data_IF_823085057099
#
_entry.id   IF_823085057099
#
_cell.length_a   1.000
_cell.length_b   1.000
_cell.length_c   1.000
_cell.angle_alpha   90.00
_cell.angle_beta   90.00
_cell.angle_gamma   90.00
#
_symmetry.space_group_name_H-M   'P 1'
#
loop_
_entity.id
_entity.type
_entity.pdbx_description
1 polymer ?
#
# COMPACT_ATOMS: atom_id res chain seq x y z
N UNK A 1 4.88 -29.18 3.70
CA UNK A 1 3.30 -28.86 4.40
C UNK A 1 3.46 -27.38 4.46
N UNK A 2 2.72 -26.77 3.37
CA UNK A 2 2.39 -24.98 3.28
C UNK A 2 1.51 -24.69 4.26
N UNK A 3 1.77 -23.88 5.10
CA UNK A 3 0.63 -22.59 5.62
C UNK A 3 -0.22 -22.18 4.88
N UNK A 4 -1.36 -22.61 4.73
CA UNK A 4 -2.56 -22.51 3.84
C UNK A 4 -2.98 -20.69 4.38
N UNK A 5 -2.18 -20.21 4.97
CA UNK A 5 -2.50 -18.33 4.93
C UNK A 5 -2.27 -17.89 4.10
N UNK A 6 -3.15 -16.96 3.67
CA UNK A 6 -2.70 -16.73 2.47
C UNK A 6 -1.76 -15.17 3.13
N UNK A 7 -0.70 -15.03 2.16
CA UNK A 7 0.66 -13.95 2.25
C UNK A 7 0.47 -12.88 1.25
N UNK A 8 -0.41 -11.74 1.08
CA UNK A 8 -0.68 -10.90 0.08
C UNK A 8 0.33 -10.18 -0.23
N UNK A 9 1.29 -9.64 0.67
CA UNK A 9 2.49 -8.94 0.47
C UNK A 9 3.65 -10.13 -0.22
N UNK A 10 3.55 -11.28 0.31
CA UNK A 10 4.52 -12.14 -0.32
C UNK A 10 4.37 -12.58 -2.34
N UNK A 11 3.09 -12.33 -1.98
CA UNK A 11 2.51 -12.53 -3.87
C UNK A 11 2.52 -10.82 -4.40
N UNK A 12 2.57 -9.78 -3.66
CA UNK A 12 2.43 -8.65 -4.01
C UNK A 12 4.22 -8.60 -4.46
N UNK A 13 5.26 -8.92 -3.46
CA UNK A 13 6.65 -8.54 -3.60
C UNK A 13 7.56 -9.48 -4.70
N UNK A 14 6.59 -11.19 -4.74
CA UNK A 14 6.98 -11.44 -6.27
C UNK A 14 6.46 -10.97 -7.33
N UNK A 15 5.25 -10.17 -7.55
CA UNK A 15 4.74 -9.52 -8.93
C UNK A 15 5.75 -8.61 -9.11
N UNK A 16 6.43 -7.89 -7.77
CA UNK A 16 7.09 -6.80 -8.53
C UNK A 16 8.12 -6.70 -8.73
N UNK A 17 9.03 -7.77 -7.58
CA UNK A 17 10.26 -8.13 -8.13
C UNK A 17 10.86 -9.06 -9.49
N UNK A 18 9.37 -9.85 -10.50
CA UNK A 18 9.44 -10.42 -11.19
C UNK A 18 9.41 -9.46 -12.24
N UNK A 19 8.55 -8.58 -12.04
CA UNK A 19 8.37 -6.98 -13.23
C UNK A 19 9.61 -6.15 -13.17
N UNK A 20 10.72 -6.10 -12.06
CA UNK A 20 11.53 -5.45 -12.24
C UNK A 20 12.94 -6.42 -12.90
N UNK A 21 12.91 -7.37 -12.27
CA UNK A 21 14.13 -8.08 -12.81
C UNK A 21 13.98 -8.71 -14.67
N UNK A 22 12.56 -8.44 -15.26
CA UNK A 22 12.54 -8.81 -16.16
C UNK A 22 12.40 -7.58 -17.35
N UNK A 23 12.58 -5.95 -16.53
CA UNK A 23 12.94 -5.07 -17.23
C UNK A 23 14.35 -4.64 -17.18
N UNK A 24 14.91 -5.26 -15.89
CA UNK A 24 16.64 -5.08 -16.30
C UNK A 24 16.98 -6.19 -17.07
N UNK A 25 16.61 -6.90 -17.61
CA UNK A 25 17.00 -8.17 -18.28
C UNK A 25 16.34 -8.14 -19.67
N UNK A 26 15.45 -7.04 -20.02
CA UNK A 26 15.14 -6.37 -21.33
C UNK A 26 16.07 -5.22 -21.48
N UNK A 27 16.55 -4.27 -20.55
CA UNK A 27 17.74 -3.87 -20.47
C UNK A 27 19.12 -4.09 -21.08
N UNK A 28 19.07 -5.15 -20.40
CA UNK A 28 20.39 -5.92 -20.53
C UNK A 28 20.42 -6.99 -21.82
N UNK A 29 19.72 -7.25 -22.73
CA UNK A 29 19.45 -8.11 -23.88
C UNK A 29 19.56 -6.47 -24.91
N UNK A 30 19.27 -5.49 -24.55
CA UNK A 30 19.51 -4.02 -25.31
C UNK A 30 17.85 -4.08 -26.37
N UNK A 31 17.31 -4.64 -25.98
CA UNK A 31 15.59 -4.34 -26.48
C UNK A 31 15.13 -3.44 -26.14
N UNK A 32 15.50 -2.77 -25.00
CA UNK A 32 15.17 -1.28 -23.72
C UNK A 32 16.38 -0.57 -23.80
N UNK A 33 15.89 0.53 -23.91
CA UNK A 33 17.21 1.62 -23.49
C UNK A 33 17.26 1.95 -22.02
N UNK A 34 18.32 2.37 -21.41
CA UNK A 34 18.55 2.21 -20.11
C UNK A 34 17.55 3.38 -19.74
N UNK A 35 16.85 4.21 -20.02
CA UNK A 35 16.67 5.39 -19.93
C UNK A 35 14.85 5.08 -19.99
N UNK A 36 14.47 4.12 -20.90
CA UNK A 36 13.33 3.37 -21.17
C UNK A 36 12.70 2.29 -20.08
N UNK A 37 13.97 1.48 -19.88
CA UNK A 37 13.78 0.30 -18.34
C UNK A 37 13.94 1.16 -16.82
N UNK A 38 14.60 2.58 -17.12
CA UNK A 38 14.62 3.69 -15.59
C UNK A 38 12.69 4.48 -15.76
N UNK A 39 12.70 4.13 -16.82
CA UNK A 39 10.80 5.51 -16.57
C UNK A 39 10.12 4.52 -16.39
N UNK A 40 10.05 2.59 -17.21
CA UNK A 40 8.78 1.51 -16.32
C UNK A 40 9.16 1.23 -15.18
N UNK A 41 10.48 1.29 -14.72
CA UNK A 41 10.43 1.01 -12.79
C UNK A 41 9.89 2.73 -12.47
N UNK A 42 10.10 3.16 -12.72
CA UNK A 42 9.78 4.77 -11.79
C UNK A 42 8.04 4.59 -12.03
N UNK A 43 7.82 4.44 -13.46
CA UNK A 43 6.14 4.49 -13.42
C UNK A 43 5.21 3.47 -12.22
N UNK A 44 6.29 1.93 -12.12
CA UNK A 44 5.40 1.01 -11.11
C UNK A 44 5.49 1.61 -10.26
N UNK A 45 6.95 1.82 -9.92
CA UNK A 45 6.86 2.43 -7.75
C UNK A 45 6.00 3.84 -7.96
N UNK A 46 5.82 4.46 -9.37
CA UNK A 46 4.62 5.63 -8.79
C UNK A 46 3.37 5.22 -8.59
N UNK A 47 2.70 4.13 -9.14
CA UNK A 47 1.40 3.12 -8.87
C UNK A 47 1.66 2.80 -7.70
N UNK A 48 2.50 2.04 -7.32
CA UNK A 48 2.66 1.71 -5.97
C UNK A 48 2.33 2.47 -4.42
N UNK A 49 3.08 3.47 -4.51
CA UNK A 49 2.89 4.57 -3.90
C UNK A 49 1.54 5.30 -3.77
N UNK A 50 1.21 5.62 -5.11
CA UNK A 50 -0.20 5.88 -4.99
C UNK A 50 -1.58 4.91 -4.86
N UNK A 51 -0.91 3.73 -5.14
CA UNK A 51 -1.89 2.89 -3.68
C UNK A 51 -1.78 2.57 -2.67
N UNK A 52 -0.58 2.28 -1.87
CA UNK A 52 -0.17 2.70 -0.98
C UNK A 52 -1.20 3.84 -0.07
N UNK A 53 -0.79 5.18 -0.37
CA UNK A 53 -1.00 6.46 0.13
C UNK A 53 -2.39 6.04 0.07
N UNK A 54 -2.96 6.19 -0.90
CA UNK A 54 -4.74 5.63 -1.01
C UNK A 54 -5.60 4.67 -0.46
N UNK A 55 -4.87 3.65 0.24
CA UNK A 55 -5.31 2.50 0.48
C UNK A 55 -5.36 2.80 1.95
N UNK A 56 -3.82 3.66 2.65
CA UNK A 56 -3.63 4.07 3.60
C UNK A 56 -4.77 5.56 4.24
N UNK A 57 -5.02 6.31 3.42
CA UNK A 57 -6.08 7.21 3.88
C UNK A 57 -7.58 6.85 3.98
N UNK A 58 -7.79 5.96 3.33
CA UNK A 58 -9.11 5.40 3.33
C UNK A 58 -9.56 4.09 3.98
N UNK A 59 -7.96 3.84 4.51
CA UNK A 59 -8.09 2.77 6.03
C UNK A 59 -7.94 3.33 7.12
N UNK A 60 -7.80 5.07 7.31
CA UNK A 60 -7.07 5.80 8.65
C UNK A 60 -8.29 6.93 8.07
N UNK A 61 -8.88 6.86 7.86
CA UNK A 61 -10.60 8.09 7.31
C UNK A 61 -11.25 7.81 8.73
N UNK A 62 -11.45 6.95 8.75
CA UNK A 62 -13.08 6.23 10.44
C UNK A 62 -12.24 6.34 11.55
N UNK A 63 -10.55 6.44 11.60
CA UNK A 63 -10.47 6.41 12.69
C UNK A 63 -9.39 8.13 13.33
N UNK A 64 -9.79 9.21 12.31
CA UNK A 64 -9.33 10.49 12.40
C UNK A 64 -10.68 11.27 11.97
N UNK A 65 -11.49 10.82 11.56
CA UNK A 65 -12.93 11.50 11.35
C UNK A 65 -13.96 10.95 11.71
N UNK A 66 -14.20 9.78 12.50
CA UNK A 66 -15.76 8.95 12.79
C UNK A 66 -16.77 10.02 12.21
N UNK A 67 -17.32 9.12 11.11
CA UNK A 67 -18.71 9.87 10.64
C UNK A 67 -19.49 9.43 11.81
N UNK A 68 -19.46 8.49 12.70
CA UNK A 68 -20.49 7.96 14.14
C UNK A 68 -19.48 8.51 15.44
N UNK A 69 -20.92 9.22 15.85
CA UNK A 69 -20.38 9.86 17.12
C UNK A 69 -19.39 9.01 18.17
N UNK A 70 -17.83 9.51 18.47
CA UNK A 70 -16.95 8.17 19.21
C UNK A 70 -17.74 7.88 20.45
N UNK A 71 -18.35 6.58 20.52
CA UNK A 71 -18.39 5.93 22.13
C UNK A 71 -17.57 5.39 22.61
N UNK A 72 -17.81 5.86 24.03
CA UNK A 72 -17.20 4.43 25.18
C UNK A 72 -16.86 3.26 24.97
N UNK A 73 -16.23 2.86 25.59
CA UNK A 73 -16.63 0.90 25.83
C UNK A 73 -17.60 0.05 26.04
N UNK A 74 -18.28 1.21 27.10
CA UNK A 74 -19.64 0.72 27.28
C UNK A 74 -20.40 1.28 26.08
N UNK A 75 -20.28 2.07 24.91
CA UNK A 75 -21.27 2.23 24.18
C UNK A 75 -21.73 3.70 24.28
N UNK A 76 -21.47 4.60 25.35
CA UNK A 76 -21.91 5.83 25.82
C UNK A 76 -21.52 6.42 24.99
N UNK A 77 -21.78 7.83 24.52
CA UNK A 77 -21.47 9.62 24.03
C UNK A 77 -20.44 9.46 24.96
N UNK A 78 -19.00 9.70 23.54
CA UNK A 78 -18.48 10.85 24.76
C UNK A 78 -18.70 12.34 25.06
N UNK A 79 -18.39 12.44 26.30
CA UNK A 79 -18.89 13.58 27.24
C UNK A 79 -17.64 14.44 27.19
N UNK A 80 -17.46 15.83 27.47
CA UNK A 80 -16.27 16.71 27.56
C UNK A 80 -15.73 16.05 29.22
N UNK A 81 -14.42 16.08 29.30
CA UNK A 81 -14.21 15.61 31.09
C UNK A 81 -14.02 17.27 31.42
N UNK A 82 -14.66 16.74 32.87
CA UNK A 82 -14.79 17.86 33.71
C UNK A 82 -13.31 18.71 34.29
N UNK A 83 -12.94 19.33 33.49
CA UNK A 83 -11.69 19.65 33.88
C UNK A 83 -11.86 20.53 35.45
N UNK A 84 -11.35 19.96 36.24
CA UNK A 84 -11.07 20.23 37.82
C UNK A 84 -9.56 21.22 37.41
#
# INVERSE_FOLDING_TARGET
MSDPRPRPLRVAGSIVGGLTALITGLVGSGLLTPGQGDGITGLITAVLVLLGTFGLVVTTEHKVTPLVDPRDADDCPLVPADTD
#
